data_IF_904364054684
#
_entry.id   IF_904364054684
#
_cell.length_a   1.000
_cell.length_b   1.000
_cell.length_c   1.000
_cell.angle_alpha   90.00
_cell.angle_beta   90.00
_cell.angle_gamma   90.00
#
_symmetry.space_group_name_H-M   'P 1'
#
loop_
_entity.id
_entity.type
_entity.pdbx_description
1 polymer ?
#
# COMPACT_ATOMS: atom_id res chain seq x y z
N UNK A 1 18.32 -58.15 21.66
CA UNK A 1 18.59 -57.26 20.89
C UNK A 1 17.59 -56.26 19.92
N UNK A 2 16.83 -55.65 20.97
CA UNK A 2 15.91 -54.70 20.00
C UNK A 2 16.57 -53.79 19.42
N UNK A 3 15.91 -53.60 18.29
CA UNK A 3 16.38 -52.18 18.02
C UNK A 3 15.18 -51.26 17.36
N UNK A 4 14.59 -50.69 18.09
CA UNK A 4 13.32 -49.62 17.50
C UNK A 4 14.19 -48.37 17.05
N UNK A 5 13.62 -48.65 15.32
CA UNK A 5 14.01 -47.32 14.47
C UNK A 5 12.83 -46.30 15.07
N UNK A 6 13.32 -45.57 15.18
CA UNK A 6 11.96 -44.11 15.43
C UNK A 6 12.07 -43.29 14.49
N UNK A 7 11.40 -43.24 13.74
CA UNK A 7 11.13 -41.82 12.65
C UNK A 7 10.63 -40.88 13.09
N UNK A 8 11.64 -40.12 13.42
CA UNK A 8 11.36 -38.41 13.71
C UNK A 8 10.78 -38.21 12.16
N UNK A 9 9.68 -38.01 12.23
CA UNK A 9 9.29 -36.90 11.32
C UNK A 9 9.79 -35.56 11.21
N UNK A 10 11.04 -34.77 10.48
CA UNK A 10 10.98 -33.84 10.32
C UNK A 10 10.15 -32.74 9.72
N UNK A 11 8.92 -32.28 10.54
CA UNK A 11 7.95 -30.71 10.76
C UNK A 11 9.27 -29.34 9.58
N UNK A 12 9.17 -29.60 8.57
CA UNK A 12 10.04 -28.37 7.87
C UNK A 12 9.33 -27.01 8.62
N UNK A 13 10.10 -26.34 9.22
CA UNK A 13 9.86 -25.31 9.82
C UNK A 13 9.39 -24.10 8.58
N UNK A 14 8.69 -23.73 8.76
CA UNK A 14 8.07 -22.48 7.84
C UNK A 14 8.86 -21.75 8.45
N UNK A 15 9.78 -21.23 7.63
CA UNK A 15 10.43 -19.69 8.59
C UNK A 15 9.55 -18.85 8.06
N UNK A 16 8.46 -18.60 9.31
CA UNK A 16 7.73 -17.34 9.10
C UNK A 16 8.23 -16.07 9.56
N UNK A 17 9.30 -15.39 9.11
CA UNK A 17 10.11 -14.55 9.05
C UNK A 17 9.44 -13.35 9.17
N UNK A 18 8.85 -12.91 10.09
CA UNK A 18 7.59 -12.07 10.59
C UNK A 18 8.08 -10.51 9.52
N UNK A 19 7.51 -10.30 9.03
CA UNK A 19 7.65 -9.49 8.01
C UNK A 19 7.36 -8.18 8.96
N UNK A 20 8.75 -7.25 9.54
CA UNK A 20 8.78 -6.80 10.93
C UNK A 20 7.91 -5.27 9.63
N UNK A 21 7.41 -4.50 10.38
CA UNK A 21 7.38 -2.65 9.64
C UNK A 21 7.92 -2.40 8.97
N UNK A 22 9.50 -2.24 9.51
CA UNK A 22 10.56 -1.70 9.35
C UNK A 22 11.05 -2.01 7.99
N UNK A 23 10.49 -3.30 6.91
CA UNK A 23 11.05 -3.29 5.78
C UNK A 23 10.31 -2.29 4.59
N UNK A 24 9.51 -1.98 5.14
CA UNK A 24 8.65 -0.81 3.97
C UNK A 24 9.38 0.24 3.72
N UNK A 25 10.49 1.31 5.15
CA UNK A 25 11.10 2.11 5.00
C UNK A 25 12.67 1.31 4.11
N UNK A 26 13.32 -0.06 4.54
CA UNK A 26 14.17 -0.22 4.17
C UNK A 26 14.99 -0.45 2.55
N UNK A 27 13.75 -0.72 2.12
CA UNK A 27 13.78 -0.95 0.85
C UNK A 27 13.63 0.47 -0.53
N UNK A 28 13.90 1.08 -0.05
CA UNK A 28 12.89 2.75 -0.44
C UNK A 28 14.26 3.11 -0.69
N UNK A 29 13.67 3.67 -2.43
CA UNK A 29 14.44 4.30 -3.55
C UNK A 29 15.45 5.30 -2.60
N UNK A 30 16.99 5.94 -3.37
CA UNK A 30 17.52 6.63 -2.98
C UNK A 30 16.50 7.98 -3.78
N UNK A 31 16.51 8.68 -2.65
CA UNK A 31 15.57 10.07 -2.72
C UNK A 31 14.59 10.28 -1.99
N UNK A 32 13.81 9.13 -1.74
CA UNK A 32 12.60 9.18 -1.13
C UNK A 32 12.45 9.25 0.21
N UNK A 33 11.90 10.01 0.75
CA UNK A 33 11.77 9.99 2.50
C UNK A 33 10.28 8.77 2.79
N UNK A 34 10.79 8.01 3.90
CA UNK A 34 9.76 7.07 4.68
C UNK A 34 9.84 7.16 6.05
N UNK A 35 8.32 7.69 6.52
CA UNK A 35 8.06 7.50 7.97
C UNK A 35 6.86 6.21 8.33
N UNK A 36 6.99 5.65 9.31
CA UNK A 36 6.12 4.51 9.56
C UNK A 36 5.77 5.07 11.17
N UNK A 37 4.27 5.31 10.69
CA UNK A 37 3.62 5.76 12.27
C UNK A 37 2.76 4.21 12.99
N UNK A 38 2.51 4.47 13.91
CA UNK A 38 2.18 3.26 14.85
C UNK A 38 0.70 3.53 15.74
N UNK A 39 0.99 5.41 16.21
CA UNK A 39 0.04 5.77 16.94
C UNK A 39 -0.14 6.91 16.61
N UNK A 40 -1.35 7.81 16.84
CA UNK A 40 -1.80 9.02 16.65
C UNK A 40 -2.02 9.53 15.07
N UNK A 41 -2.60 8.28 14.78
CA UNK A 41 -2.95 8.76 13.37
C UNK A 41 -3.31 10.07 12.98
N UNK A 42 -3.58 10.78 12.63
CA UNK A 42 -4.29 11.69 11.49
C UNK A 42 -5.54 10.76 10.63
N UNK A 43 -6.65 11.70 10.64
CA UNK A 43 -7.68 10.99 10.17
C UNK A 43 -7.99 11.25 8.07
N UNK A 44 -6.61 12.54 8.05
CA UNK A 44 -6.22 12.30 6.64
C UNK A 44 -5.59 11.37 6.05
N UNK A 45 -4.80 10.42 7.01
CA UNK A 45 -4.17 9.31 6.38
C UNK A 45 -4.75 8.24 6.71
N UNK A 46 -6.22 8.44 6.90
CA UNK A 46 -7.38 6.68 6.61
C UNK A 46 -7.51 7.18 5.68
N UNK A 47 -8.13 6.56 5.04
CA UNK A 47 -9.48 6.04 4.18
C UNK A 47 -10.70 6.45 4.73
N UNK A 48 -11.73 7.15 4.18
CA UNK A 48 -12.60 7.32 4.76
C UNK A 48 -13.57 6.33 5.05
N UNK A 49 -14.16 6.35 6.50
CA UNK A 49 -14.56 5.38 6.92
C UNK A 49 -13.61 3.55 7.17
N UNK A 50 -12.59 3.98 7.15
CA UNK A 50 -12.08 2.90 7.21
C UNK A 50 -11.51 2.57 8.33
N UNK A 51 -11.79 1.27 8.69
CA UNK A 51 -11.09 0.99 10.29
C UNK A 51 -9.52 1.38 10.70
N UNK A 52 -9.17 1.83 11.84
CA UNK A 52 -7.69 2.20 12.39
C UNK A 52 -6.99 1.12 11.97
N UNK A 53 -5.88 1.45 11.07
CA UNK A 53 -4.57 0.44 11.19
C UNK A 53 -3.52 0.13 12.16
N UNK A 54 -2.53 -0.56 12.43
CA UNK A 54 -1.99 -0.97 13.35
C UNK A 54 -0.66 -0.50 12.65
N UNK A 55 -0.47 0.32 11.57
CA UNK A 55 0.69 1.18 11.15
C UNK A 55 0.13 1.27 9.89
N UNK A 56 1.09 2.85 9.74
CA UNK A 56 0.61 3.79 8.26
C UNK A 56 2.10 4.40 7.74
N UNK A 57 2.06 3.70 7.09
CA UNK A 57 3.45 3.65 5.82
C UNK A 57 3.14 5.46 4.81
N UNK A 58 4.35 6.61 4.96
CA UNK A 58 4.21 7.37 4.72
C UNK A 58 5.50 7.58 3.22
N UNK A 59 5.26 7.48 2.04
CA UNK A 59 6.54 7.53 1.68
C UNK A 59 6.21 9.23 0.57
N UNK A 60 7.05 10.50 0.10
CA UNK A 60 7.54 11.42 -0.02
C UNK A 60 8.73 11.59 -0.66
N UNK A 61 8.80 12.01 -2.06
CA UNK A 61 10.48 12.55 -3.05
C UNK A 61 10.22 14.14 -2.59
N UNK A 62 11.15 14.59 -1.82
CA UNK A 62 10.86 15.89 -1.52
C UNK A 62 12.03 16.90 -2.80
N UNK A 63 12.65 16.14 -3.77
CA UNK A 63 13.30 16.61 -4.54
C UNK A 63 12.69 16.16 -6.14
N UNK A 64 11.63 15.81 -5.95
CA UNK A 64 11.21 15.49 -7.22
C UNK A 64 9.86 16.09 -7.22
N UNK A 65 9.49 16.38 -8.30
CA UNK A 65 7.50 17.22 -8.28
C UNK A 65 7.55 17.07 -10.07
N UNK A 66 6.24 17.04 -10.02
CA UNK A 66 5.18 16.94 -11.55
C UNK A 66 4.26 18.01 -11.64
N UNK A 67 3.85 18.30 -12.65
CA UNK A 67 2.81 19.51 -12.77
C UNK A 67 1.39 18.77 -12.31
N UNK A 68 0.62 19.44 -11.32
CA UNK A 68 -0.71 18.91 -11.02
C UNK A 68 -1.86 19.87 -12.72
N UNK A 69 -1.80 19.08 -13.48
CA UNK A 69 -2.54 19.70 -14.73
C UNK A 69 -4.43 19.98 -14.71
N UNK A 70 -4.73 19.45 -12.99
CA UNK A 70 -5.92 19.36 -12.46
C UNK A 70 -6.18 21.13 -11.71
N UNK A 71 -5.25 21.51 -11.61
CA UNK A 71 -5.14 23.31 -10.55
C UNK A 71 -4.89 24.18 -11.66
N UNK A 72 -5.93 24.90 -11.15
CA UNK A 72 -5.73 26.67 -11.65
C UNK A 72 -4.51 27.23 -11.33
N UNK A 73 -3.80 27.01 -11.92
CA UNK A 73 -2.18 27.63 -11.47
C UNK A 73 -1.45 26.84 -11.68
N UNK A 74 -0.20 26.76 -11.70
CA UNK A 74 0.88 25.60 -12.37
C UNK A 74 1.76 25.16 -10.95
N UNK A 75 0.78 24.51 -9.87
CA UNK A 75 0.83 23.84 -8.59
C UNK A 75 1.49 22.35 -9.37
N UNK A 76 2.51 22.63 -8.61
CA UNK A 76 3.56 21.43 -8.79
C UNK A 76 3.52 20.28 -7.52
N UNK A 77 3.46 19.28 -7.66
CA UNK A 77 3.26 17.98 -6.79
C UNK A 77 4.57 17.13 -6.72
N UNK A 78 4.87 16.80 -5.16
CA UNK A 78 6.02 15.86 -4.95
C UNK A 78 5.32 14.21 -5.48
N UNK A 79 5.76 13.38 -5.68
CA UNK A 79 5.60 12.27 -5.41
C UNK A 79 5.10 11.79 -4.20
N UNK A 80 4.41 11.04 -3.81
CA UNK A 80 3.54 10.36 -2.55
C UNK A 80 2.88 9.25 -2.95
N UNK A 81 3.03 8.20 -1.55
CA UNK A 81 1.81 7.33 -1.24
C UNK A 81 2.14 6.88 -0.35
N UNK A 82 1.01 6.69 0.55
CA UNK A 82 0.28 6.55 1.60
C UNK A 82 0.01 5.19 1.58
N UNK A 83 0.36 4.31 2.99
CA UNK A 83 -0.03 2.30 3.08
C UNK A 83 -0.55 2.52 4.33
N UNK A 84 -1.63 2.17 4.78
CA UNK A 84 -2.65 2.12 5.55
C UNK A 84 -2.61 0.28 5.90
N UNK A 85 -1.52 -0.45 6.72
CA UNK A 85 -0.85 -1.94 7.26
C UNK A 85 -2.39 -1.86 8.08
N UNK A 86 -3.10 -3.41 7.81
CA UNK A 86 -3.99 -3.92 8.87
C UNK A 86 -3.53 -5.37 9.13
N UNK A 87 -3.73 -6.04 10.01
CA UNK A 87 -3.52 -7.49 10.45
C UNK A 87 -3.86 -8.23 9.08
N UNK A 88 -2.81 -9.17 8.89
CA UNK A 88 -3.48 -9.97 7.79
C UNK A 88 -4.77 -10.87 7.52
N UNK A 89 -4.98 -11.12 9.25
CA UNK A 89 -6.28 -11.74 10.08
C UNK A 89 -7.68 -11.16 9.31
N UNK A 90 -7.74 -10.00 9.18
CA UNK A 90 -8.57 -9.37 8.85
C UNK A 90 -9.28 -8.41 7.56
N UNK A 91 -8.31 -9.77 6.58
CA UNK A 91 -8.30 -9.52 5.02
C UNK A 91 -9.97 -10.06 4.99
N UNK A 92 -10.74 -10.52 5.41
CA UNK A 92 -11.78 -10.95 4.87
C UNK A 92 -13.26 -9.69 4.96
N UNK A 93 -12.88 -9.57 6.18
CA UNK A 93 -13.65 -8.04 6.27
C UNK A 93 -13.53 -7.10 5.85
N UNK A 94 -11.97 -6.74 5.57
CA UNK A 94 -11.43 -5.72 5.10
C UNK A 94 -11.95 -5.28 3.32
N UNK A 95 -11.95 -6.76 2.77
CA UNK A 95 -12.46 -6.88 1.73
C UNK A 95 -13.69 -7.07 1.24
N UNK A 96 -14.49 -7.14 2.54
CA UNK A 96 -15.91 -6.83 2.19
C UNK A 96 -16.46 -5.43 2.49
N UNK A 97 -15.28 -4.88 3.35
CA UNK A 97 -15.58 -3.34 3.40
C UNK A 97 -15.23 -2.57 2.16
N UNK A 98 -14.13 -2.63 1.58
CA UNK A 98 -13.75 -2.06 0.52
C UNK A 98 -14.90 -2.79 -0.53
N UNK A 99 -15.52 -3.93 -0.91
CA UNK A 99 -16.57 -3.63 -1.68
C UNK A 99 -17.62 -2.69 -1.25
N UNK A 100 -17.95 -2.76 -0.65
CA UNK A 100 -19.20 -2.25 0.02
C UNK A 100 -19.08 -0.72 -0.07
N UNK A 101 -17.88 -0.20 -0.28
CA UNK A 101 -17.41 1.19 -0.68
C UNK A 101 -17.25 1.88 -1.91
N UNK A 102 -17.20 1.03 -3.36
CA UNK A 102 -17.32 1.05 -4.36
C UNK A 102 -17.95 2.19 -5.01
N UNK A 103 -19.29 2.54 -4.78
CA UNK A 103 -20.59 3.50 -5.18
C UNK A 103 -19.81 5.03 -4.67
N UNK A 104 -18.80 5.04 -3.92
CA UNK A 104 -18.28 6.48 -3.43
C UNK A 104 -17.07 6.90 -3.89
N UNK A 105 -17.32 8.00 -3.12
CA UNK A 105 -16.28 9.25 -4.00
C UNK A 105 -14.96 8.87 -4.34
N UNK A 106 -13.80 9.81 -5.29
CA UNK A 106 -12.59 9.95 -5.46
C UNK A 106 -11.69 9.39 -4.46
N UNK A 107 -11.94 9.49 -2.98
CA UNK A 107 -11.18 8.77 -1.81
C UNK A 107 -11.09 7.54 -0.87
N UNK A 108 -11.69 6.54 -1.63
CA UNK A 108 -12.38 5.05 -0.86
C UNK A 108 -11.07 4.37 -1.11
N UNK A 109 -10.96 3.41 0.35
CA UNK A 109 -9.80 2.81 0.39
C UNK A 109 -10.16 1.60 -1.22
N UNK A 110 -8.89 1.41 -1.36
CA UNK A 110 -8.72 0.15 -2.19
C UNK A 110 -7.06 -0.45 -1.66
N UNK A 111 -7.68 -2.21 -1.85
CA UNK A 111 -6.51 -2.61 -1.97
C UNK A 111 -5.71 -2.56 -2.89
N UNK A 112 -3.99 -2.34 -1.97
CA UNK A 112 -3.17 -2.09 -2.41
C UNK A 112 -2.31 -3.88 -2.71
N UNK A 113 -2.25 -4.59 -1.74
CA UNK A 113 -1.70 -5.59 -1.84
C UNK A 113 -1.85 -6.30 -0.48
N UNK A 114 -0.50 -7.28 -0.46
CA UNK A 114 -0.35 -8.16 0.85
C UNK A 114 1.15 -8.79 1.61
N UNK A 115 0.87 -8.60 2.79
CA UNK A 115 2.11 -9.35 2.67
C UNK A 115 2.52 -11.02 3.62
N UNK A 116 3.10 -11.43 4.65
CA UNK A 116 2.68 -12.76 4.75
C UNK A 116 1.72 -11.92 6.02
N UNK A 117 2.30 -10.84 6.81
CA UNK A 117 1.14 -10.31 8.28
C UNK A 117 0.67 -9.02 7.89
N UNK A 118 0.51 -8.49 6.99
CA UNK A 118 -0.85 -6.96 6.20
C UNK A 118 -0.70 -7.41 5.27
N UNK A 119 -2.45 -7.26 5.78
CA UNK A 119 -3.73 -6.79 4.49
C UNK A 119 -3.41 -4.95 3.79
N UNK A 120 -2.79 -4.63 3.17
CA UNK A 120 -2.61 -3.03 3.02
C UNK A 120 -3.51 -2.81 1.96
N UNK A 121 -3.70 -1.85 2.81
CA UNK A 121 -5.26 -0.67 1.87
C UNK A 121 -4.22 0.46 1.81
N UNK A 122 -4.94 1.48 0.54
CA UNK A 122 -4.65 2.78 0.11
C UNK A 122 -6.11 3.58 -0.09
N UNK A 123 -5.64 4.45 -0.97
CA UNK A 123 -6.80 5.48 -1.71
C UNK A 123 -6.18 6.23 -2.55
N UNK A 124 -6.80 6.22 -3.89
CA UNK A 124 -6.24 6.92 -5.06
C UNK A 124 -6.26 8.55 -4.43
N UNK A 125 -6.62 9.21 -3.36
CA UNK A 125 -5.57 10.19 -2.91
C UNK A 125 -4.77 10.43 -2.14
N UNK A 126 -4.43 9.63 -1.65
CA UNK A 126 -2.75 8.74 -0.84
C UNK A 126 -1.59 8.64 -2.09
N UNK A 127 -2.08 8.37 -3.31
CA UNK A 127 -1.14 8.24 -4.21
C UNK A 127 -0.90 9.83 -5.44
N UNK A 128 0.42 10.37 -5.12
CA UNK A 128 0.18 11.58 -5.74
C UNK A 128 -0.59 12.73 -5.61
N UNK A 129 -0.97 13.05 -4.24
CA UNK A 129 -2.34 13.63 -3.63
C UNK A 129 -3.44 13.41 -4.74
N UNK A 130 -3.71 12.27 -5.40
CA UNK A 130 -4.74 12.26 -6.28
C UNK A 130 -4.21 12.72 -7.87
N UNK A 131 -3.30 13.04 -8.03
CA UNK A 131 -2.87 12.91 -9.43
C UNK A 131 -2.68 12.15 -10.05
N UNK A 132 -3.38 12.39 -11.51
CA UNK A 132 -2.95 10.53 -12.40
C UNK A 132 -2.48 10.92 -13.93
N UNK A 133 -1.84 11.95 -14.20
CA UNK A 133 -1.04 12.42 -15.29
C UNK A 133 -0.07 11.13 -15.44
N UNK A 134 0.64 11.31 -16.87
CA UNK A 134 1.48 9.62 -17.07
C UNK A 134 2.33 10.59 -16.08
N UNK A 135 2.99 11.74 -16.22
CA UNK A 135 4.35 12.26 -15.41
C UNK A 135 4.00 11.69 -13.81
N UNK A 136 2.99 11.89 -13.49
CA UNK A 136 2.89 11.62 -11.97
C UNK A 136 3.19 9.83 -11.84
N UNK A 137 2.22 9.04 -12.66
CA UNK A 137 2.34 7.82 -12.45
C UNK A 137 4.08 7.74 -13.05
N UNK A 138 4.57 8.29 -13.26
CA UNK A 138 6.06 7.28 -14.01
C UNK A 138 6.74 7.75 -12.49
N UNK A 139 6.41 9.09 -12.58
CA UNK A 139 7.60 9.63 -11.05
C UNK A 139 7.10 8.90 -9.76
N UNK A 140 6.70 7.96 -9.85
CA UNK A 140 6.55 6.96 -8.66
C UNK A 140 6.76 5.52 -8.79
N UNK A 141 7.19 5.39 -9.83
CA UNK A 141 7.07 3.80 -10.56
C UNK A 141 8.33 3.00 -10.18
N UNK A 142 9.71 3.97 -9.67
CA UNK A 142 10.65 3.53 -8.75
C UNK A 142 10.11 3.14 -7.29
N UNK A 143 9.34 3.57 -6.32
CA UNK A 143 9.35 3.41 -5.60
C UNK A 143 8.19 1.71 -5.75
N UNK A 144 7.38 1.79 -6.39
CA UNK A 144 6.35 0.28 -6.43
C UNK A 144 7.32 -0.32 -7.13
N UNK A 145 8.43 -0.26 -8.16
CA UNK A 145 9.61 -1.77 -8.26
C UNK A 145 10.16 -2.12 -6.78
N UNK A 146 10.58 -1.17 -5.90
CA UNK A 146 11.21 -1.44 -4.86
C UNK A 146 9.92 -2.39 -3.91
N UNK A 147 8.51 -1.83 -3.45
CA UNK A 147 7.55 -2.09 -2.97
C UNK A 147 7.30 -3.70 -3.67
N UNK A 148 7.51 -4.04 -4.64
CA UNK A 148 6.95 -5.26 -5.11
C UNK A 148 8.16 -6.63 -4.22
N UNK A 149 9.33 -6.05 -3.72
CA UNK A 149 10.11 -7.04 -3.02
C UNK A 149 9.33 -7.38 -1.75
N UNK A 150 8.67 -6.80 -1.19
CA UNK A 150 7.50 -7.17 0.07
C UNK A 150 6.09 -7.92 -0.15
N UNK A 151 5.74 -6.93 -1.32
CA UNK A 151 4.35 -6.94 -0.99
C UNK A 151 3.80 -8.20 -2.29
N UNK A 152 3.62 -9.74 -1.48
CA UNK A 152 3.94 -10.50 -2.54
C UNK A 152 2.25 -10.68 -3.64
N UNK A 153 1.36 -10.59 -3.44
CA UNK A 153 -0.06 -9.91 -4.34
C UNK A 153 -0.45 -8.72 -4.41
N UNK A 154 -0.71 -7.95 -5.61
CA UNK A 154 -1.19 -7.15 -6.01
C UNK A 154 -1.60 -7.66 -7.37
N UNK A 155 -3.21 -7.25 -7.03
CA UNK A 155 -4.15 -7.01 -7.98
C UNK A 155 -4.74 -5.70 -8.18
N UNK A 156 -3.33 -5.14 -8.95
CA UNK A 156 -3.79 -3.81 -9.51
C UNK A 156 -4.26 -4.10 -10.60
N UNK A 157 -5.61 -3.52 -11.45
CA UNK A 157 -5.74 -3.20 -12.45
C UNK A 157 -6.00 -1.68 -12.61
N UNK A 158 -5.27 -0.93 -12.09
CA UNK A 158 -5.97 0.17 -12.34
C UNK A 158 -5.52 0.64 -14.41
N UNK A 159 -6.55 -0.28 -14.90
CA UNK A 159 -6.43 0.36 -16.70
C UNK A 159 -7.99 0.21 -17.21
N UNK A 160 -8.96 -0.42 -16.45
CA UNK A 160 -10.27 -0.76 -17.56
C UNK A 160 -11.63 0.18 -16.30
N UNK A 161 -11.99 0.56 -15.64
CA UNK A 161 -13.06 1.29 -15.14
C UNK A 161 -13.28 2.60 -14.77
N UNK A 162 -12.30 3.54 -14.86
CA UNK A 162 -12.39 5.14 -15.25
C UNK A 162 -12.00 5.16 -16.51
N UNK A 163 -12.88 4.56 -17.63
CA UNK A 163 -13.74 5.84 -18.63
C UNK A 163 -14.39 6.32 -17.52
N UNK A 164 -14.41 7.50 -17.39
CA UNK A 164 -15.13 8.48 -17.16
C UNK A 164 -15.96 8.64 -18.56
N UNK A 165 -17.41 8.12 -18.48
CA UNK A 165 -18.02 8.81 -19.37
C UNK A 165 -18.49 10.58 -19.29
N UNK A 166 -17.35 11.12 -20.25
CA UNK A 166 -18.01 12.10 -21.04
C UNK A 166 -19.34 12.81 -20.94
N UNK A 167 -19.83 13.26 -19.82
CA UNK A 167 -21.28 14.16 -19.80
C UNK A 167 -20.65 15.65 -19.02
#
# INVERSE_FOLDING_TARGET
MLTLVLLTMLSQGQDTTECKTNVFCELVPDGWECQIIKENFSEDDIPKHTPTPEAIVKYYHPNREFENMNSIGQERVNPSLILNLYPISRKNELSRFIKSQQYLSHCIPVYYGETADYFIITSPCFKNKGVYAEEANSAIADLYKALDCVVVKRKYHLNEHLKFEKY
#
